data_IF_662564636954
#
_entry.id   IF_662564636954
#
_cell.length_a   1.000
_cell.length_b   1.000
_cell.length_c   1.000
_cell.angle_alpha   90.00
_cell.angle_beta   90.00
_cell.angle_gamma   90.00
#
_symmetry.space_group_name_H-M   'P 1'
#
loop_
_entity.id
_entity.type
_entity.pdbx_description
1 polymer ?
#
# COMPACT_ATOMS: atom_id res chain seq x y z
N UNK A 1 -3.16 -6.49 -8.29
CA UNK A 1 -4.15 -5.32 -8.20
C UNK A 1 -3.67 -3.86 -8.56
N UNK A 2 -4.35 -2.88 -8.87
CA UNK A 2 -3.84 -1.40 -9.41
C UNK A 2 -4.22 -0.95 -8.82
N UNK A 3 -2.75 0.07 -8.38
CA UNK A 3 -2.87 1.44 -7.68
C UNK A 3 -3.48 2.68 -8.55
N UNK A 4 -4.13 3.41 -8.08
CA UNK A 4 -4.26 4.98 -8.78
C UNK A 4 -3.89 6.24 -7.72
N UNK A 5 -3.05 6.51 -7.88
CA UNK A 5 -1.86 7.46 -7.00
C UNK A 5 -2.28 9.01 -7.90
N UNK A 6 -2.92 10.42 -6.92
CA UNK A 6 -3.31 11.62 -7.35
C UNK A 6 -2.29 12.10 -6.68
N UNK A 7 -1.68 13.27 -7.55
CA UNK A 7 -0.54 14.15 -7.09
C UNK A 7 -1.69 15.50 -6.32
N UNK A 8 -2.69 15.53 -7.13
CA UNK A 8 -3.47 16.76 -6.55
C UNK A 8 -4.43 16.66 -5.38
N UNK A 9 -4.46 15.43 -4.79
CA UNK A 9 -5.75 14.84 -4.14
C UNK A 9 -5.33 15.56 -2.55
N UNK A 10 -4.25 16.30 -2.14
CA UNK A 10 -3.93 16.63 -1.11
C UNK A 10 -3.63 15.19 0.40
N UNK A 11 -3.78 14.38 -0.01
CA UNK A 11 -3.64 13.30 0.62
C UNK A 11 -1.96 12.86 0.17
N UNK A 12 -1.15 12.37 1.27
CA UNK A 12 0.65 11.92 1.06
C UNK A 12 0.16 10.49 0.38
N UNK A 13 0.78 10.57 -0.64
CA UNK A 13 1.07 9.39 -1.52
C UNK A 13 1.51 8.09 -0.83
N UNK A 14 2.06 7.72 0.02
CA UNK A 14 2.23 6.82 1.01
C UNK A 14 0.59 6.29 1.66
N UNK A 15 -0.06 7.58 2.10
CA UNK A 15 -1.41 7.30 2.60
C UNK A 15 -2.35 6.51 1.17
N UNK A 16 -2.42 7.09 0.34
CA UNK A 16 -3.10 6.85 -0.72
C UNK A 16 -2.78 5.54 -0.69
N UNK A 17 -1.44 4.75 -0.93
CA UNK A 17 -1.02 3.50 -0.80
C UNK A 17 -1.66 2.25 -0.16
N UNK A 18 -1.44 2.85 1.34
CA UNK A 18 -1.79 1.99 2.32
C UNK A 18 -3.34 1.92 2.16
N UNK A 19 -4.04 2.90 2.18
CA UNK A 19 -5.65 2.86 2.28
C UNK A 19 -6.02 1.83 0.72
N UNK A 20 -5.34 2.08 -0.34
CA UNK A 20 -5.95 1.08 -1.37
C UNK A 20 -5.53 -0.39 -1.01
N UNK A 21 -4.27 -0.51 -0.69
CA UNK A 21 -4.35 -1.95 -0.45
C UNK A 21 -4.97 -1.97 1.25
N UNK A 22 -5.32 -1.57 2.15
CA UNK A 22 -5.73 -2.13 3.00
C UNK A 22 -7.47 -2.56 2.50
N UNK A 23 -7.68 -1.49 1.76
CA UNK A 23 -9.31 -1.42 1.40
C UNK A 23 -9.33 -2.89 0.29
N UNK A 24 -8.34 -3.28 -0.35
CA UNK A 24 -8.31 -4.79 -1.07
C UNK A 24 -8.16 -5.78 -0.55
N UNK A 25 -7.61 -5.46 0.85
CA UNK A 25 -7.49 -6.91 1.85
C UNK A 25 -8.71 -7.25 2.64
N UNK A 26 -9.48 -5.71 2.94
CA UNK A 26 -10.83 -5.86 3.61
C UNK A 26 -11.81 -6.51 2.52
N UNK A 27 -11.96 -5.91 1.53
CA UNK A 27 -12.77 -6.50 0.29
C UNK A 27 -12.68 -7.91 -0.20
N UNK A 28 -11.81 -8.45 0.26
CA UNK A 28 -11.33 -9.96 -0.28
C UNK A 28 -11.00 -9.91 -1.61
N UNK A 29 -10.41 -9.00 -2.61
CA UNK A 29 -9.71 -8.66 -3.88
C UNK A 29 -8.22 -8.93 -3.63
N UNK A 30 -7.68 -8.86 -2.62
CA UNK A 30 -6.41 -9.40 -2.16
C UNK A 30 -6.03 -9.90 -0.77
N UNK A 31 -5.69 -11.59 -0.91
CA UNK A 31 -5.69 -11.95 0.34
C UNK A 31 -4.34 -11.71 1.19
N UNK A 32 -4.95 -11.81 2.53
CA UNK A 32 -3.53 -11.81 3.06
C UNK A 32 -2.69 -12.26 3.03
N UNK A 33 -2.68 -13.57 2.78
CA UNK A 33 -1.79 -14.29 2.19
C UNK A 33 -1.08 -14.57 0.80
N UNK A 34 -1.48 -13.55 -0.13
CA UNK A 34 -0.68 -13.09 -1.24
C UNK A 34 0.58 -12.47 -1.44
N UNK A 35 1.23 -12.36 -2.25
CA UNK A 35 2.55 -11.94 -2.37
C UNK A 35 2.03 -10.44 -2.98
N UNK A 36 2.70 -9.89 -1.98
CA UNK A 36 2.41 -7.61 -2.32
C UNK A 36 3.36 -7.76 -3.64
N UNK A 37 3.33 -6.64 -4.39
CA UNK A 37 4.48 -6.62 -5.49
C UNK A 37 5.54 -5.95 -4.47
N UNK A 38 7.12 -6.36 -4.78
CA UNK A 38 8.21 -5.85 -4.19
C UNK A 38 7.91 -4.39 -4.37
N UNK A 39 8.81 -3.78 -3.08
CA UNK A 39 8.84 -2.18 -2.77
C UNK A 39 9.39 -2.04 -4.04
N UNK A 40 10.19 -2.14 -4.96
CA UNK A 40 11.02 -1.86 -6.20
C UNK A 40 9.96 -1.96 -7.24
N UNK A 41 9.12 -2.80 -7.26
CA UNK A 41 8.90 -3.04 -8.21
C UNK A 41 7.68 -1.90 -8.57
N UNK A 42 6.79 -1.73 -7.07
CA UNK A 42 5.61 -0.95 -6.94
C UNK A 42 6.14 0.41 -6.95
N UNK A 43 7.42 1.11 -6.48
CA UNK A 43 8.03 2.11 -6.85
C UNK A 43 8.53 2.52 -8.28
N UNK A 44 8.83 1.74 -8.81
CA UNK A 44 9.04 2.20 -10.55
C UNK A 44 7.65 1.84 -11.24
N UNK A 45 7.04 1.37 -11.32
CA UNK A 45 5.33 1.42 -11.36
C UNK A 45 4.90 2.84 -11.05
N UNK A 46 4.82 3.63 -9.91
CA UNK A 46 4.40 4.73 -10.16
C UNK A 46 5.38 5.97 -9.72
N UNK A 47 6.26 5.42 -10.13
CA UNK A 47 7.42 6.53 -9.88
C UNK A 47 7.45 7.54 -9.02
N UNK A 48 7.58 6.57 -7.70
CA UNK A 48 8.05 7.43 -6.88
C UNK A 48 8.95 6.56 -6.20
N UNK A 49 9.41 7.33 -4.90
CA UNK A 49 10.50 6.68 -4.03
C UNK A 49 10.48 5.38 -3.75
N UNK A 50 11.56 4.46 -3.37
CA UNK A 50 11.36 3.53 -2.74
C UNK A 50 10.38 3.23 -1.01
N UNK A 51 11.12 4.68 -0.83
CA UNK A 51 11.25 5.06 0.55
C UNK A 51 9.76 5.23 0.79
N UNK A 52 9.09 6.36 0.17
CA UNK A 52 7.63 5.95 0.23
C UNK A 52 7.14 4.92 0.13
N UNK A 53 7.09 4.08 -0.19
CA UNK A 53 6.11 2.84 -0.65
C UNK A 53 6.72 2.03 0.58
N UNK A 54 7.82 2.51 1.05
CA UNK A 54 8.34 1.54 2.47
C UNK A 54 7.43 2.00 3.47
N UNK A 55 7.13 3.35 3.74
CA UNK A 55 6.65 3.55 4.80
C UNK A 55 5.37 3.47 4.31
N UNK A 56 4.35 3.34 3.33
CA UNK A 56 3.37 2.77 3.08
C UNK A 56 3.02 1.60 3.80
N UNK A 57 3.98 0.43 3.73
CA UNK A 57 4.05 -0.87 3.56
C UNK A 57 4.22 -0.86 5.35
N UNK A 58 5.03 -0.59 5.74
CA UNK A 58 4.76 -0.38 7.38
C UNK A 58 4.25 0.02 8.10
N UNK A 59 3.67 1.06 7.81
CA UNK A 59 2.09 1.56 8.50
C UNK A 59 0.86 0.72 8.33
N UNK A 60 1.07 -0.16 6.91
CA UNK A 60 0.39 -1.27 6.69
C UNK A 60 0.28 -2.34 7.88
N UNK A 61 1.43 -2.72 7.38
CA UNK A 61 1.72 -3.87 8.71
C UNK A 61 1.46 -3.54 9.71
N UNK A 62 1.53 -2.66 10.71
CA UNK A 62 1.34 -2.34 11.83
C UNK A 62 0.08 -2.02 12.26
N UNK A 63 -1.20 -1.69 11.32
CA UNK A 63 -2.43 -1.25 11.37
C UNK A 63 -2.74 -2.93 11.12
N UNK A 64 -2.57 -3.83 10.19
CA UNK A 64 -3.06 -5.24 10.23
C UNK A 64 -2.75 -5.99 11.32
N UNK A 65 -1.27 -6.28 11.31
CA UNK A 65 -0.67 -6.75 12.33
C UNK A 65 -1.25 -6.67 13.72
N UNK A 66 -1.97 -5.82 14.16
CA UNK A 66 -2.49 -5.14 15.53
C UNK A 66 -3.54 -6.18 15.22
N UNK A 67 -4.64 -6.47 14.57
CA UNK A 67 -5.45 -7.08 14.35
C UNK A 67 -5.56 -8.84 14.96
N UNK A 68 -4.05 -9.37 14.71
CA UNK A 68 -3.78 -10.91 15.21
C UNK A 68 -3.36 -10.53 17.07
N UNK A 69 -3.39 -9.55 17.81
CA UNK A 69 -3.03 -9.86 18.69
C UNK A 69 -4.25 -10.27 19.99
#
# INVERSE_FOLDING_TARGET
MKLIISNVSGVPIYEQIKQQIKAAILSGELQAEETLPSLRTLAKDLKISVLTVTKAYTELEQEIGRAHV
#
